data_IF_835370875805
#
_entry.id   IF_835370875805
#
_cell.length_a   1.000
_cell.length_b   1.000
_cell.length_c   1.000
_cell.angle_alpha   90.00
_cell.angle_beta   90.00
_cell.angle_gamma   90.00
#
_symmetry.space_group_name_H-M   'P 1'
#
loop_
_entity.id
_entity.type
_entity.pdbx_description
1 polymer ?
#
# COMPACT_ATOMS: atom_id res chain seq x y z
N UNK A 1 -12.17 10.41 -6.43
CA UNK A 1 -11.10 9.44 -4.87
C UNK A 1 -9.93 8.96 -5.79
N UNK A 2 -9.47 7.97 -6.47
CA UNK A 2 -8.62 8.38 -7.02
C UNK A 2 -7.83 8.92 -8.13
N UNK A 3 -8.61 9.83 -8.12
CA UNK A 3 -8.01 11.42 -8.62
C UNK A 3 -6.97 12.00 -7.72
N UNK A 4 -6.76 12.01 -6.75
CA UNK A 4 -5.65 12.38 -5.38
C UNK A 4 -4.55 11.46 -5.40
N UNK A 5 -4.91 10.09 -6.00
CA UNK A 5 -3.38 9.41 -6.10
C UNK A 5 -3.10 8.98 -7.42
N UNK A 6 -2.44 10.58 -7.84
CA UNK A 6 -1.73 10.39 -8.78
C UNK A 6 -0.54 10.33 -9.50
N UNK A 7 0.38 9.42 -9.65
CA UNK A 7 1.90 8.79 -9.77
C UNK A 7 1.59 8.06 -11.48
N UNK A 8 2.91 7.97 -11.68
CA UNK A 8 3.09 7.31 -12.80
C UNK A 8 4.14 6.14 -11.76
N UNK A 9 3.48 5.18 -12.51
CA UNK A 9 4.33 3.80 -11.92
C UNK A 9 5.57 3.66 -12.51
N UNK A 10 5.60 3.56 -13.56
CA UNK A 10 7.02 3.32 -14.15
C UNK A 10 7.81 4.50 -14.01
N UNK A 11 7.34 5.71 -13.21
CA UNK A 11 8.21 5.85 -12.88
C UNK A 11 8.66 6.67 -11.26
N UNK A 12 7.96 6.00 -10.74
CA UNK A 12 7.82 6.33 -9.50
C UNK A 12 9.15 5.55 -9.25
N UNK A 13 9.29 6.40 -7.50
CA UNK A 13 10.50 6.03 -6.78
C UNK A 13 9.67 5.77 -5.36
N UNK A 14 10.27 4.60 -4.78
CA UNK A 14 10.06 4.27 -3.40
C UNK A 14 10.88 4.47 -2.50
N UNK A 15 10.19 4.96 -1.17
CA UNK A 15 11.59 4.78 -0.11
C UNK A 15 10.35 4.53 0.82
N UNK A 16 11.26 4.27 2.31
CA UNK A 16 11.24 4.14 3.69
C UNK A 16 12.60 3.98 4.83
N UNK A 17 11.90 4.10 6.07
CA UNK A 17 12.86 3.70 7.00
C UNK A 17 13.21 2.47 7.28
N UNK A 18 14.77 2.36 7.06
CA UNK A 18 14.97 1.14 7.49
C UNK A 18 14.88 0.49 8.56
N UNK A 19 14.61 0.87 9.80
CA UNK A 19 14.46 0.42 11.40
C UNK A 19 12.53 -0.17 11.18
N UNK A 20 12.21 1.11 10.17
CA UNK A 20 10.61 0.23 10.48
C UNK A 20 10.61 -0.77 9.53
N UNK A 21 10.81 -0.85 8.37
CA UNK A 21 11.62 -2.04 7.33
C UNK A 21 11.42 -3.48 8.46
N UNK A 22 12.79 -3.26 8.81
CA UNK A 22 13.12 -4.20 9.91
C UNK A 22 12.01 -4.55 11.03
N UNK A 23 11.45 -3.88 11.68
CA UNK A 23 10.09 -4.39 12.42
C UNK A 23 8.73 -4.61 11.75
N UNK A 24 9.04 -4.28 10.84
CA UNK A 24 7.59 -4.64 9.75
C UNK A 24 7.53 -6.15 9.65
N UNK A 25 9.17 -6.82 9.14
CA UNK A 25 9.55 -7.40 8.77
C UNK A 25 9.23 -8.58 10.08
N UNK A 26 9.94 -8.40 10.85
CA UNK A 26 9.64 -8.81 12.31
C UNK A 26 8.48 -9.12 12.82
N UNK A 27 7.27 -8.13 12.51
CA UNK A 27 6.04 -8.08 13.35
C UNK A 27 4.85 -9.08 11.95
N UNK A 28 5.16 -8.82 10.53
CA UNK A 28 4.50 -9.18 9.87
C UNK A 28 4.92 -10.15 8.96
N UNK A 29 6.39 -10.16 8.63
CA UNK A 29 6.98 -11.25 8.10
C UNK A 29 7.26 -10.32 6.34
N UNK A 30 6.61 -9.49 6.53
CA UNK A 30 6.76 -8.91 5.04
C UNK A 30 7.55 -7.62 5.02
N UNK A 31 8.55 -7.60 4.15
CA UNK A 31 10.00 -6.55 4.19
C UNK A 31 9.27 -5.38 2.89
N UNK A 32 9.48 -4.08 3.24
CA UNK A 32 9.27 -3.24 1.97
C UNK A 32 9.53 -3.51 0.86
N UNK A 33 10.20 -4.01 0.56
CA UNK A 33 10.74 -4.22 -0.25
C UNK A 33 9.51 -5.21 -1.76
N UNK A 34 9.02 -6.00 -0.45
CA UNK A 34 8.04 -6.36 -1.04
C UNK A 34 6.84 -5.89 -1.42
N UNK A 35 6.70 -5.41 -0.13
CA UNK A 35 5.44 -4.43 -0.46
C UNK A 35 4.83 -3.81 -1.69
N UNK A 36 6.32 -3.07 -2.29
CA UNK A 36 6.63 -1.97 -2.93
C UNK A 36 5.41 -2.65 -4.63
N UNK A 37 5.68 -3.97 -4.15
CA UNK A 37 5.06 -5.01 -5.48
C UNK A 37 3.41 -5.13 -5.59
N UNK A 38 2.97 -4.64 -5.26
CA UNK A 38 1.57 -4.21 -4.92
C UNK A 38 1.20 -2.98 -5.65
N UNK A 39 2.01 -2.50 -5.95
CA UNK A 39 1.82 -1.42 -7.08
C UNK A 39 1.75 -1.72 -8.38
N UNK A 40 2.39 -2.89 -8.82
CA UNK A 40 2.33 -3.67 -9.91
C UNK A 40 1.15 -4.30 -10.19
N UNK A 41 -0.05 -4.91 -9.02
CA UNK A 41 -1.08 -5.81 -9.43
C UNK A 41 -2.21 -4.31 -10.10
N UNK A 42 -2.59 -5.03 -11.16
CA UNK A 42 -3.48 -4.60 -12.43
C UNK A 42 -4.95 -4.37 -11.38
N UNK A 43 -5.32 -5.34 -10.82
CA UNK A 43 -6.24 -4.92 -9.73
C UNK A 43 -6.49 -4.75 -7.88
N UNK A 44 -5.06 -3.80 -7.70
CA UNK A 44 -4.98 -3.06 -6.37
C UNK A 44 -6.01 -2.25 -6.59
N UNK A 45 -6.46 -1.84 -5.04
CA UNK A 45 -7.35 -1.27 -4.48
C UNK A 45 -7.13 -0.05 -4.15
N UNK A 46 -6.99 1.40 -4.10
CA UNK A 46 -6.49 2.32 -3.08
C UNK A 46 -7.52 2.79 -2.55
N UNK A 47 -7.04 3.53 -1.23
CA UNK A 47 -8.67 4.37 -0.68
C UNK A 47 -7.87 5.29 0.21
N UNK A 48 -8.13 6.73 0.51
CA UNK A 48 -7.01 7.48 1.49
C UNK A 48 -7.95 6.84 2.99
N UNK A 49 -6.39 7.09 3.66
CA UNK A 49 -6.68 6.27 5.13
C UNK A 49 -7.44 7.24 5.84
N UNK A 50 -8.77 7.67 6.20
CA UNK A 50 -9.58 8.25 7.17
C UNK A 50 -8.97 8.28 8.44
N UNK A 51 -8.21 7.29 8.61
CA UNK A 51 -8.25 7.16 10.60
C UNK A 51 -7.07 8.01 10.70
N UNK A 52 -5.87 9.06 9.74
CA UNK A 52 -5.16 10.03 10.04
C UNK A 52 -4.99 11.27 9.53
N UNK A 53 -6.54 11.73 10.42
CA UNK A 53 -6.81 13.24 9.70
C UNK A 53 -5.56 14.31 9.88
N UNK A 54 -5.36 14.94 8.32
CA UNK A 54 -4.02 16.03 8.43
C UNK A 54 -3.02 14.96 8.12
N UNK A 55 -2.60 13.68 7.94
CA UNK A 55 -1.69 12.62 7.19
C UNK A 55 -2.31 12.68 5.55
N UNK A 56 -1.79 13.11 4.71
CA UNK A 56 -1.64 12.42 3.19
C UNK A 56 -1.78 10.96 3.27
N UNK A 57 -2.26 9.79 3.92
CA UNK A 57 -2.30 8.44 3.86
C UNK A 57 -3.16 7.54 3.16
N UNK A 58 -2.80 6.50 2.45
CA UNK A 58 -3.08 5.79 1.33
C UNK A 58 -3.03 4.38 2.28
N UNK A 59 -4.16 3.33 1.64
CA UNK A 59 -4.27 2.05 1.84
C UNK A 59 -4.41 1.65 0.56
N UNK A 60 -3.34 0.55 0.66
CA UNK A 60 -3.81 -0.19 -0.59
C UNK A 60 -3.46 -1.76 -0.49
N UNK A 61 -4.63 -2.26 -1.26
CA UNK A 61 -4.70 -3.54 -1.25
C UNK A 61 -4.34 -4.30 -2.61
N UNK A 62 -3.18 -5.00 -2.56
CA UNK A 62 -2.60 -5.67 -3.67
C UNK A 62 -2.19 -7.12 -3.46
N UNK A 63 -2.21 -7.89 -4.49
CA UNK A 63 -1.82 -9.52 -4.48
C UNK A 63 -0.06 -9.65 -5.05
N UNK A 64 0.70 -9.85 -4.30
CA UNK A 64 1.62 -10.51 -4.22
C UNK A 64 2.30 -11.66 -3.48
N UNK A 65 1.80 -12.81 -3.96
CA UNK A 65 1.55 -13.82 -3.71
C UNK A 65 0.49 -14.05 -3.07
N UNK A 66 -0.02 -13.17 -1.63
CA UNK A 66 -1.26 -13.03 -0.99
C UNK A 66 -1.53 -11.84 -1.02
N UNK A 67 -2.69 -11.81 -0.66
CA UNK A 67 -3.18 -10.73 -1.04
C UNK A 67 -2.77 -9.52 0.48
N UNK A 68 -2.15 -8.68 -0.07
CA UNK A 68 -1.28 -7.59 1.48
C UNK A 68 -1.97 -6.32 1.44
N UNK A 69 -1.98 -5.97 2.90
CA UNK A 69 -2.56 -4.06 3.12
C UNK A 69 -1.30 -3.45 2.98
N UNK A 70 -1.19 -2.13 2.73
CA UNK A 70 0.10 -1.89 2.47
C UNK A 70 -0.35 -0.45 2.53
N UNK A 71 0.56 0.53 3.62
CA UNK A 71 -0.28 2.04 4.01
C UNK A 71 1.33 2.59 3.42
N UNK A 72 0.68 3.73 2.80
CA UNK A 72 1.85 4.92 2.57
C UNK A 72 1.28 6.16 2.45
N UNK A 73 2.62 7.28 1.94
CA UNK A 73 2.28 8.27 1.64
C UNK A 73 2.56 9.04 0.48
N UNK A 74 2.12 9.85 -0.61
CA UNK A 74 2.95 10.93 -1.30
C UNK A 74 3.60 11.54 -1.10
N UNK A 75 4.99 11.43 -1.61
CA UNK A 75 5.79 12.58 -1.33
C UNK A 75 5.88 13.61 -2.70
N UNK A 76 7.08 14.04 -2.72
CA UNK A 76 6.99 15.31 -3.77
C UNK A 76 7.92 13.87 -4.88
N UNK A 77 7.72 14.82 -6.06
CA UNK A 77 8.54 14.26 -7.35
C UNK A 77 8.47 12.26 -7.32
N UNK A 78 7.11 12.18 -7.79
CA UNK A 78 6.23 11.12 -7.67
C UNK A 78 7.03 9.91 -6.61
N UNK A 79 7.22 10.19 -5.25
CA UNK A 79 8.05 9.55 -4.70
C UNK A 79 7.20 8.77 -3.99
N UNK A 80 6.63 7.65 -3.60
CA UNK A 80 5.92 7.28 -2.57
C UNK A 80 6.60 6.23 -1.20
N UNK A 81 6.29 6.75 -0.27
CA UNK A 81 6.93 6.38 1.30
C UNK A 81 6.06 5.16 1.69
N UNK A 82 6.72 4.30 1.93
CA UNK A 82 5.93 3.46 2.26
C UNK A 82 6.28 3.02 3.94
N UNK A 83 5.00 2.85 4.74
CA UNK A 83 4.84 3.30 5.95
C UNK A 83 4.18 1.84 7.12
N UNK A 84 3.81 0.87 6.13
CA UNK A 84 3.74 -0.21 6.86
C UNK A 84 2.64 -1.53 5.74
N UNK A 85 3.20 -2.49 5.86
CA UNK A 85 2.45 -3.86 5.59
C UNK A 85 1.84 -5.01 6.10
N UNK A 86 0.85 -5.32 5.76
CA UNK A 86 0.67 -6.63 6.54
C UNK A 86 -0.04 -7.35 5.45
N UNK A 87 -0.36 -8.79 5.59
CA UNK A 87 -1.15 -9.80 5.40
C UNK A 87 -2.56 -9.11 5.50
N UNK A 88 -3.30 -9.34 4.24
CA UNK A 88 -4.79 -8.48 4.29
C UNK A 88 -6.29 -9.36 5.35
N UNK A 89 -6.81 -9.01 5.93
CA UNK A 89 -7.58 -9.57 6.44
C UNK A 89 -8.83 -10.16 6.08
N UNK A 90 -9.35 -11.22 6.46
CA UNK A 90 -10.81 -11.89 5.53
C UNK A 90 -11.17 -10.97 5.00
N UNK A 91 -11.88 -9.94 5.87
CA UNK A 91 -12.51 -8.65 4.87
C UNK A 91 -12.15 -8.60 3.72
N UNK A 92 -11.08 -7.73 4.25
CA UNK A 92 -9.99 -7.05 3.24
C UNK A 92 -10.13 -8.02 1.93
N UNK A 93 -8.99 -9.24 2.32
CA UNK A 93 -9.19 -10.21 0.80
C UNK A 93 -10.75 -9.88 0.11
N UNK A 94 -11.65 -10.40 0.97
CA UNK A 94 -13.01 -11.03 0.07
C UNK A 94 -13.10 -9.72 -0.61
N UNK A 95 -13.21 -8.40 -0.07
CA UNK A 95 -13.67 -7.29 -0.83
C UNK A 95 -12.34 -7.02 -2.44
N UNK A 96 -11.36 -7.39 -1.82
CA UNK A 96 -10.62 -7.46 -3.08
C UNK A 96 -10.46 -9.15 -3.89
N UNK A 97 -11.26 -9.72 -3.23
CA UNK A 97 -11.43 -11.06 -4.91
C UNK A 97 -12.68 -10.73 -5.28
N UNK A 98 -14.01 -9.44 -4.57
CA UNK A 98 -14.90 -9.68 -5.29
C UNK A 98 -14.98 -8.57 -6.38
N UNK A 99 -13.83 -7.97 -6.04
CA UNK A 99 -13.16 -6.51 -7.58
C UNK A 99 -14.11 -5.12 -7.54
N UNK A 100 -14.78 -5.50 -5.60
CA UNK A 100 -15.49 -4.04 -5.39
C UNK A 100 -14.74 -2.73 -5.60
N UNK A 101 -14.96 -1.97 -5.79
CA UNK A 101 -14.78 -0.69 -6.12
C UNK A 101 -13.98 0.25 -4.63
N UNK A 102 -14.87 -0.17 -4.07
CA UNK A 102 -14.97 0.39 -2.29
C UNK A 102 -14.50 -0.54 -1.46
N UNK A 103 -12.88 -0.09 -0.78
CA UNK A 103 -12.55 -1.17 0.30
C UNK A 103 -12.41 -0.47 1.76
#
# INVERSE_FOLDING_TARGET
>A
MYEYFEFNIEDAQFEWDEEKDHLNFTNHGINFKTAVKVFLDPNKMIRVDEEHPGEERYNILGRVGKVLFVVCTLREKNTVRIISARTASLPERERYEDGECEF
#
